data_IF_537875096815
#
_entry.id   IF_537875096815
#
_cell.length_a   1.000
_cell.length_b   1.000
_cell.length_c   1.000
_cell.angle_alpha   90.00
_cell.angle_beta   90.00
_cell.angle_gamma   90.00
#
_symmetry.space_group_name_H-M   'P 1'
#
loop_
_entity.id
_entity.type
_entity.pdbx_description
1 polymer ?
#
# COMPACT_ATOMS: atom_id res chain seq x y z
N UNK A 1 -5.96 -11.94 -33.61
CA UNK A 1 -4.67 -11.16 -33.63
C UNK A 1 -5.15 -10.24 -31.91
N UNK A 2 -6.82 -9.76 -31.84
CA UNK A 2 -6.78 -9.02 -30.68
C UNK A 2 -5.77 -9.18 -29.08
N UNK A 3 -6.17 -10.82 -29.09
CA UNK A 3 -5.41 -11.28 -27.68
C UNK A 3 -3.82 -10.81 -27.42
N UNK A 4 -2.91 -10.70 -28.87
CA UNK A 4 -1.62 -10.10 -28.90
C UNK A 4 -2.00 -8.51 -28.33
N UNK A 5 -2.49 -7.95 -29.06
CA UNK A 5 -3.07 -6.49 -28.64
C UNK A 5 -3.12 -5.90 -27.21
N UNK A 6 -4.09 -6.96 -26.93
CA UNK A 6 -4.67 -6.89 -25.07
C UNK A 6 -3.25 -7.18 -24.19
N UNK A 7 -2.52 -8.13 -24.11
CA UNK A 7 -0.98 -8.66 -24.27
C UNK A 7 -0.61 -7.11 -24.03
N UNK A 8 -0.05 -6.32 -24.96
CA UNK A 8 0.54 -5.22 -24.83
C UNK A 8 -0.27 -4.25 -24.47
N UNK A 9 -1.25 -3.96 -24.25
CA UNK A 9 -1.65 -2.42 -23.62
C UNK A 9 -1.92 -3.15 -21.98
N UNK A 10 -2.07 -4.21 -21.86
CA UNK A 10 -1.68 -4.54 -20.10
C UNK A 10 -0.54 -4.53 -19.50
N UNK A 11 0.68 -4.51 -20.73
CA UNK A 11 2.03 -4.56 -20.21
C UNK A 11 1.95 -2.97 -20.20
N UNK A 12 1.64 -2.37 -21.33
CA UNK A 12 2.20 -0.72 -21.71
C UNK A 12 1.13 -0.01 -20.37
N UNK A 13 0.08 -0.36 -19.68
CA UNK A 13 -0.56 0.17 -18.67
C UNK A 13 -0.24 0.13 -17.31
N UNK A 14 -0.27 -1.23 -16.94
CA UNK A 14 0.49 -1.75 -15.57
C UNK A 14 1.84 -1.94 -15.48
N UNK A 15 2.39 -2.21 -16.21
CA UNK A 15 3.85 -2.50 -16.66
C UNK A 15 4.82 -0.94 -16.82
N UNK A 16 4.66 0.04 -17.21
CA UNK A 16 5.47 1.17 -18.60
C UNK A 16 5.98 0.32 -19.16
N UNK A 17 6.17 -0.74 -19.53
CA UNK A 17 7.11 -0.98 -20.92
C UNK A 17 6.50 -0.08 -22.56
N UNK A 18 7.43 0.19 -23.09
CA UNK A 18 6.99 0.84 -24.49
C UNK A 18 6.55 -0.04 -25.38
N UNK A 19 5.49 0.24 -26.44
CA UNK A 19 5.00 -0.53 -26.92
C UNK A 19 6.26 -1.23 -28.04
N UNK A 20 6.88 -0.40 -28.40
CA UNK A 20 8.52 -1.24 -29.25
C UNK A 20 8.99 -2.36 -28.68
N UNK A 21 9.33 -2.02 -26.93
CA UNK A 21 9.78 -2.96 -25.94
C UNK A 21 9.16 -4.19 -25.99
N UNK A 22 8.05 -4.14 -26.12
CA UNK A 22 6.88 -5.34 -26.00
C UNK A 22 6.82 -5.97 -27.08
N UNK A 23 6.70 -5.28 -27.81
CA UNK A 23 6.92 -5.88 -29.59
C UNK A 23 8.03 -7.09 -29.81
N UNK A 24 9.24 -6.42 -29.27
CA UNK A 24 10.44 -7.23 -30.00
C UNK A 24 10.66 -8.58 -28.75
N UNK A 25 9.77 -8.77 -27.29
CA UNK A 25 9.53 -9.62 -26.75
C UNK A 25 9.71 -10.75 -27.26
N UNK A 26 9.67 -11.94 -26.90
CA UNK A 26 9.41 -13.30 -27.22
C UNK A 26 7.93 -14.05 -27.14
N UNK A 27 6.88 -14.14 -27.53
CA UNK A 27 5.57 -14.43 -27.17
C UNK A 27 5.64 -15.39 -25.46
N UNK A 28 6.61 -16.06 -25.27
CA UNK A 28 6.60 -16.99 -23.90
C UNK A 28 7.17 -15.99 -23.06
N UNK A 29 7.88 -15.08 -22.67
CA UNK A 29 8.12 -14.29 -22.23
C UNK A 29 6.84 -12.91 -21.63
N UNK A 30 6.47 -12.63 -22.75
CA UNK A 30 5.40 -11.74 -22.98
C UNK A 30 4.22 -12.37 -21.73
N UNK A 31 3.61 -13.52 -22.57
CA UNK A 31 3.05 -13.99 -21.27
C UNK A 31 2.96 -14.42 -19.89
N UNK A 32 4.47 -14.74 -19.85
CA UNK A 32 4.76 -14.67 -18.79
C UNK A 32 4.64 -13.51 -17.64
N UNK A 33 4.94 -12.63 -18.37
CA UNK A 33 5.44 -11.09 -17.13
C UNK A 33 3.56 -10.82 -17.14
N UNK A 34 2.85 -10.82 -18.14
CA UNK A 34 0.94 -10.70 -17.95
C UNK A 34 0.57 -11.19 -16.80
N UNK A 35 0.98 -12.56 -16.90
CA UNK A 35 0.34 -13.68 -15.67
C UNK A 35 1.45 -13.18 -14.24
N UNK A 36 2.71 -12.99 -14.70
CA UNK A 36 3.35 -12.45 -13.08
C UNK A 36 2.38 -10.77 -12.45
N UNK A 37 2.06 -10.08 -13.56
CA UNK A 37 1.39 -8.85 -13.37
C UNK A 37 0.08 -9.10 -12.45
N UNK A 38 -0.63 -10.01 -13.27
CA UNK A 38 -2.22 -10.65 -12.43
C UNK A 38 -1.90 -10.87 -11.71
N UNK A 39 -1.04 -11.72 -11.38
CA UNK A 39 -0.64 -12.15 -9.67
C UNK A 39 -0.13 -11.35 -8.76
N UNK A 40 0.36 -10.33 -9.20
CA UNK A 40 1.28 -9.49 -8.34
C UNK A 40 -0.50 -8.41 -7.87
N UNK A 41 -1.17 -8.45 -9.17
CA UNK A 41 -2.22 -7.25 -8.60
C UNK A 41 -3.63 -8.06 -7.69
N UNK A 42 -3.50 -9.27 -7.76
CA UNK A 42 -4.53 -9.65 -6.83
C UNK A 42 -3.65 -9.83 -5.51
N UNK A 43 -2.36 -10.58 -5.56
CA UNK A 43 -1.84 -10.03 -4.38
C UNK A 43 -2.18 -9.41 -3.33
N UNK A 44 -1.65 -7.57 -3.88
CA UNK A 44 -2.27 -6.60 -3.68
C UNK A 44 -3.23 -6.32 -3.16
N UNK A 45 -4.23 -6.71 -4.02
CA UNK A 45 -5.72 -6.75 -3.77
C UNK A 45 -6.45 -7.65 -2.30
N UNK A 46 -5.58 -8.86 -2.18
CA UNK A 46 -6.04 -9.42 -1.57
C UNK A 46 -5.55 -9.10 0.32
N UNK A 47 -3.92 -8.29 -0.13
CA UNK A 47 -3.65 -7.60 1.25
C UNK A 47 -4.51 -6.50 1.75
N UNK A 48 -4.89 -5.61 0.87
CA UNK A 48 -5.53 -4.73 1.05
C UNK A 48 -7.05 -5.13 1.63
N UNK A 49 -7.20 -6.51 1.03
CA UNK A 49 -8.92 -6.53 1.67
C UNK A 49 -8.14 -7.47 3.55
N UNK A 50 -7.35 -8.03 3.22
CA UNK A 50 -6.92 -8.34 4.78
C UNK A 50 -7.15 -7.01 5.57
N UNK A 51 -5.71 -6.15 5.32
CA UNK A 51 -5.81 -5.06 6.18
C UNK A 51 -6.94 -4.37 6.61
N UNK A 52 -8.27 -4.21 5.35
CA UNK A 52 -9.26 -3.61 6.09
C UNK A 52 -10.56 -4.59 6.74
N UNK A 53 -10.19 -6.52 6.82
CA UNK A 53 -10.86 -6.65 7.55
C UNK A 53 -9.98 -7.15 9.10
N UNK A 54 -8.55 -6.73 8.86
CA UNK A 54 -8.08 -6.91 10.23
C UNK A 54 -8.33 -5.41 11.19
N UNK A 55 -8.42 -4.44 10.56
CA UNK A 55 -8.50 -3.13 11.08
C UNK A 55 -10.00 -3.12 11.92
N UNK A 56 -10.63 -3.76 11.44
CA UNK A 56 -12.41 -3.36 12.19
C UNK A 56 -12.62 -4.38 13.34
N UNK A 57 -12.09 -5.51 13.71
CA UNK A 57 -12.31 -5.98 14.86
C UNK A 57 -11.30 -5.97 16.44
N UNK A 58 -9.98 -6.34 16.72
CA UNK A 58 -9.09 -6.50 17.28
C UNK A 58 -7.81 -5.50 17.60
N UNK A 59 -8.16 -3.66 16.51
CA UNK A 59 -7.32 -3.02 16.73
C UNK A 59 -7.87 -2.07 18.37
N UNK A 60 -7.55 -1.83 18.95
CA UNK A 60 -8.14 -1.26 20.20
C UNK A 60 -7.02 -0.47 19.97
N UNK A 61 -7.71 0.62 19.46
CA UNK A 61 -6.90 2.11 19.49
C UNK A 61 -7.44 2.97 20.24
N UNK A 62 -7.04 3.00 21.52
CA UNK A 62 -7.63 3.68 22.83
C UNK A 62 -6.65 5.08 22.17
N UNK A 63 -7.68 6.34 22.12
CA UNK A 63 -7.49 7.39 22.43
C UNK A 63 -7.48 7.98 22.80
N UNK A 64 -6.39 8.82 23.17
CA UNK A 64 -6.00 9.21 24.31
C UNK A 64 -6.74 10.40 24.88
N UNK A 65 -7.82 10.04 25.84
CA UNK A 65 -9.10 10.84 26.53
C UNK A 65 -7.76 11.55 27.55
N UNK A 66 -8.39 12.76 28.35
CA UNK A 66 -7.71 13.23 29.61
C UNK A 66 -7.96 12.22 30.83
N UNK A 67 -8.70 11.34 30.50
CA UNK A 67 -8.86 10.23 31.60
C UNK A 67 -8.18 9.48 31.61
N UNK A 68 -7.60 8.84 30.36
CA UNK A 68 -6.44 7.68 30.50
C UNK A 68 -4.88 8.37 29.41
N UNK A 69 -4.47 9.51 29.94
CA UNK A 69 -2.79 10.24 30.01
C UNK A 69 -2.49 9.39 30.85
N UNK A 70 -0.99 9.24 30.52
CA UNK A 70 0.18 8.54 31.47
C UNK A 70 0.50 9.62 32.67
N UNK A 71 0.99 9.55 33.56
CA UNK A 71 0.69 10.36 34.67
C UNK A 71 2.87 10.89 34.09
N UNK A 72 2.76 12.50 34.28
CA UNK A 72 4.12 13.00 33.49
C UNK A 72 5.15 11.68 34.52
N UNK A 73 6.56 11.49 33.98
CA UNK A 73 7.91 11.52 34.98
C UNK A 73 7.74 12.48 36.01
N UNK A 74 8.12 12.01 37.64
CA UNK A 74 8.81 12.87 38.08
C UNK A 74 10.24 13.75 37.75
N UNK A 75 10.08 14.59 37.40
CA UNK A 75 11.25 15.61 37.06
C UNK A 75 10.80 16.31 35.86
N UNK A 76 9.70 16.47 35.25
CA UNK A 76 9.12 17.16 34.15
C UNK A 76 7.84 18.03 35.12
N UNK A 77 8.62 19.09 36.09
CA UNK A 77 7.47 20.08 36.28
C UNK A 77 7.71 21.21 35.72
N UNK A 78 6.36 21.71 35.36
CA UNK A 78 5.73 22.75 34.32
C UNK A 78 6.64 24.24 35.60
N UNK A 79 7.58 24.46 35.25
CA UNK A 79 7.97 25.58 35.75
C UNK A 79 8.96 26.26 34.20
N UNK A 80 8.25 26.18 33.29
CA UNK A 80 9.36 27.00 32.47
C UNK A 80 8.05 27.54 31.64
N UNK A 81 6.76 28.08 32.20
CA UNK A 81 6.02 28.67 31.05
C UNK A 81 4.87 29.18 31.96
N UNK A 82 5.35 30.13 33.10
CA UNK A 82 4.53 30.75 33.49
C UNK A 82 5.52 32.32 33.57
N UNK A 83 5.73 33.07 32.96
CA UNK A 83 5.77 34.23 32.55
C UNK A 83 4.93 34.92 33.58
N UNK A 84 5.02 35.63 34.71
CA UNK A 84 3.91 36.29 35.48
C UNK A 84 5.13 37.36 34.81
N UNK A 85 4.37 38.48 34.63
CA UNK A 85 3.97 40.16 34.27
C UNK A 85 4.18 40.67 32.74
#
# INVERSE_FOLDING_TARGET
MENVYEQFFFLKYSGGWSFSEAYNLPVGLRKWFVERLIKQLKDEQEAIEKAQKSGGKNSSTHTLTPNNQPTMPRGMNKSEGQGRT
#
